data_IF_701753065202
#
_entry.id   IF_701753065202
#
_cell.length_a   1.000
_cell.length_b   1.000
_cell.length_c   1.000
_cell.angle_alpha   90.00
_cell.angle_beta   90.00
_cell.angle_gamma   90.00
#
_symmetry.space_group_name_H-M   'P 1'
#
loop_
_entity.id
_entity.type
_entity.pdbx_description
1 polymer ?
#
# COMPACT_ATOMS: atom_id res chain seq x y z
N UNK A 1 -42.52 -38.12 26.50
CA UNK A 1 -41.90 -36.76 26.70
C UNK A 1 -40.94 -36.57 26.75
N UNK A 2 -39.63 -37.52 26.38
CA UNK A 2 -38.22 -36.81 26.06
C UNK A 2 -37.76 -36.43 25.23
N UNK A 3 -38.00 -37.08 24.28
CA UNK A 3 -37.58 -36.74 22.77
C UNK A 3 -38.19 -35.07 22.35
N UNK A 4 -39.87 -34.60 22.64
CA UNK A 4 -39.50 -32.79 22.88
C UNK A 4 -38.18 -32.13 23.61
N UNK A 5 -38.00 -32.76 24.77
CA UNK A 5 -36.95 -31.98 25.25
C UNK A 5 -35.43 -31.77 24.87
N UNK A 6 -35.33 -32.71 23.57
CA UNK A 6 -33.72 -32.89 23.12
C UNK A 6 -34.14 -31.93 21.85
N UNK A 7 -34.96 -32.14 21.08
CA UNK A 7 -35.71 -31.06 20.42
C UNK A 7 -35.88 -29.53 20.08
N UNK A 8 -36.19 -29.10 21.57
CA UNK A 8 -35.94 -27.97 22.08
C UNK A 8 -34.77 -27.13 22.41
N UNK A 9 -33.74 -28.47 23.47
CA UNK A 9 -32.63 -28.09 23.44
C UNK A 9 -31.20 -28.28 22.15
N UNK A 10 -31.93 -28.79 20.95
CA UNK A 10 -31.16 -28.52 19.81
C UNK A 10 -31.45 -27.27 19.45
N UNK A 11 -32.73 -26.87 19.11
CA UNK A 11 -33.01 -25.68 18.11
C UNK A 11 -32.41 -24.36 19.04
N UNK A 12 -32.54 -24.79 20.76
CA UNK A 12 -31.81 -23.73 21.32
C UNK A 12 -30.36 -23.34 20.90
N UNK A 13 -29.60 -24.39 20.73
CA UNK A 13 -28.37 -24.41 20.57
C UNK A 13 -27.94 -23.64 19.41
N UNK A 14 -28.38 -24.11 18.14
CA UNK A 14 -28.41 -23.77 16.87
C UNK A 14 -28.57 -22.02 16.25
N UNK A 15 -29.91 -21.69 16.94
CA UNK A 15 -30.11 -19.97 16.95
C UNK A 15 -29.03 -19.47 18.02
N UNK A 16 -28.43 -20.33 18.65
CA UNK A 16 -27.19 -19.22 19.66
C UNK A 16 -26.18 -19.04 18.63
N UNK A 17 -25.55 -20.09 17.49
CA UNK A 17 -24.12 -19.65 16.89
C UNK A 17 -24.38 -18.59 16.03
N UNK A 18 -25.43 -17.74 15.88
CA UNK A 18 -25.93 -16.86 14.27
C UNK A 18 -25.44 -15.40 14.37
N UNK A 19 -25.41 -15.45 16.16
CA UNK A 19 -25.36 -13.98 17.01
C UNK A 19 -23.67 -13.27 16.68
N UNK A 20 -23.01 -13.78 16.33
CA UNK A 20 -21.35 -13.50 16.22
C UNK A 20 -20.72 -13.55 15.23
N UNK A 21 -20.97 -12.94 14.04
CA UNK A 21 -20.23 -11.84 13.33
C UNK A 21 -20.52 -10.97 12.32
N UNK A 22 -21.13 -9.96 12.82
CA UNK A 22 -21.12 -8.74 11.57
C UNK A 22 -19.71 -8.81 11.24
N UNK A 23 -20.00 -8.82 9.98
CA UNK A 23 -18.46 -8.19 9.67
C UNK A 23 -18.75 -6.85 9.47
N UNK A 24 -17.97 -6.22 10.18
CA UNK A 24 -17.67 -4.62 10.60
C UNK A 24 -17.76 -4.02 9.20
N UNK A 25 -18.63 -2.96 9.30
CA UNK A 25 -18.57 -2.15 7.81
C UNK A 25 -17.50 -1.18 7.60
N UNK A 26 -16.80 -1.98 6.47
CA UNK A 26 -15.88 -0.74 6.20
C UNK A 26 -16.32 0.56 6.05
N UNK A 27 -15.78 1.10 7.10
CA UNK A 27 -16.34 2.95 6.96
C UNK A 27 -15.92 4.13 6.03
N UNK A 28 -14.73 3.43 5.09
CA UNK A 28 -13.70 4.32 4.13
C UNK A 28 -12.26 3.59 4.34
N UNK A 29 -11.85 4.35 3.02
CA UNK A 29 -10.23 4.29 2.75
C UNK A 29 -10.01 5.55 3.15
N UNK A 30 -8.33 4.79 3.55
CA UNK A 30 -7.12 5.49 4.38
C UNK A 30 -6.53 6.00 2.72
N UNK A 31 -5.88 7.36 2.16
CA UNK A 31 -5.05 7.30 1.57
C UNK A 31 -3.76 8.02 2.15
N UNK A 32 -2.07 7.45 1.20
CA UNK A 32 -1.44 8.09 2.19
C UNK A 32 -0.82 9.12 0.78
N UNK A 33 0.03 9.89 1.42
CA UNK A 33 1.04 10.96 -0.16
C UNK A 33 2.03 11.41 0.75
N UNK A 34 2.87 11.64 0.19
CA UNK A 34 4.67 12.19 0.93
C UNK A 34 4.69 13.55 -0.24
N UNK A 35 4.86 14.55 0.35
CA UNK A 35 5.46 15.71 -0.26
C UNK A 35 6.29 16.61 1.00
N UNK A 36 7.26 17.47 0.30
CA UNK A 36 8.23 18.16 0.31
C UNK A 36 7.49 19.24 1.35
N UNK A 37 7.99 19.67 2.34
CA UNK A 37 7.29 20.65 3.26
C UNK A 37 7.76 22.27 2.94
N UNK A 38 6.89 23.27 3.44
CA UNK A 38 7.18 24.47 3.02
C UNK A 38 9.40 24.92 3.55
N UNK A 39 9.50 24.31 4.37
CA UNK A 39 10.73 25.00 4.51
C UNK A 39 12.19 23.90 3.07
N UNK A 40 11.36 22.87 2.14
CA UNK A 40 11.83 22.90 0.89
C UNK A 40 12.89 21.72 1.45
N UNK A 41 13.17 21.23 2.59
CA UNK A 41 14.03 20.47 3.14
C UNK A 41 12.86 19.14 3.61
N UNK A 42 12.75 19.32 4.57
CA UNK A 42 11.67 18.42 5.38
C UNK A 42 10.88 17.40 4.43
N UNK A 43 10.62 16.00 4.29
CA UNK A 43 9.59 15.40 3.61
C UNK A 43 8.83 14.93 5.27
N UNK A 44 7.23 15.04 4.68
CA UNK A 44 6.05 14.64 5.35
C UNK A 44 5.42 13.89 4.85
N UNK A 45 5.07 12.27 5.59
CA UNK A 45 4.15 11.66 5.30
C UNK A 45 2.58 11.87 5.83
N UNK A 46 1.29 11.49 4.75
CA UNK A 46 0.50 12.23 5.31
C UNK A 46 -0.66 11.16 5.09
N UNK A 47 -1.56 11.07 5.59
CA UNK A 47 -2.79 10.06 5.53
C UNK A 47 -4.00 10.82 5.72
N UNK A 48 -4.52 10.64 4.49
CA UNK A 48 -6.08 11.34 4.60
C UNK A 48 -7.20 10.70 4.43
N UNK A 49 -8.25 10.23 4.91
CA UNK A 49 -9.58 9.01 4.73
C UNK A 49 -10.33 9.92 3.40
N UNK A 50 -10.91 8.92 2.47
CA UNK A 50 -11.53 8.88 1.44
C UNK A 50 -13.03 8.51 2.05
N UNK A 51 -13.66 9.45 3.14
CA UNK A 51 -14.59 8.93 3.56
C UNK A 51 -15.95 9.55 3.28
N UNK A 52 -17.03 9.59 3.25
CA UNK A 52 -18.13 9.88 3.27
C UNK A 52 -18.61 10.23 4.45
N UNK A 53 -18.34 9.57 5.75
CA UNK A 53 -18.49 9.78 7.19
C UNK A 53 -17.17 9.87 7.84
N UNK A 54 -17.61 10.96 8.55
CA UNK A 54 -16.25 11.87 9.06
C UNK A 54 -15.74 10.73 10.00
N UNK A 55 -14.92 10.27 10.47
CA UNK A 55 -14.50 9.56 11.68
C UNK A 55 -14.67 10.58 12.79
N UNK A 56 -14.99 9.89 13.72
CA UNK A 56 -15.14 9.98 15.03
C UNK A 56 -13.98 10.82 16.39
N UNK A 57 -14.43 11.14 17.02
CA UNK A 57 -13.10 11.02 17.89
C UNK A 57 -12.75 10.15 19.09
N UNK A 58 -13.52 9.38 19.03
CA UNK A 58 -12.92 7.71 19.62
C UNK A 58 -12.19 6.58 18.31
N UNK A 59 -11.19 7.21 17.92
CA UNK A 59 -10.92 6.21 16.73
C UNK A 59 -9.78 5.48 17.33
N UNK A 60 -8.92 4.72 17.07
CA UNK A 60 -7.97 3.69 17.82
C UNK A 60 -7.14 2.82 16.54
N UNK A 61 -5.84 3.41 16.52
CA UNK A 61 -4.81 2.61 15.02
C UNK A 61 -4.27 1.30 15.89
N UNK A 62 -4.85 0.44 14.76
CA UNK A 62 -4.75 -0.79 15.54
C UNK A 62 -3.33 -1.39 14.65
N UNK A 63 -3.03 -1.12 13.36
CA UNK A 63 -1.73 -1.55 12.64
C UNK A 63 -1.53 -0.48 11.84
N UNK A 64 -0.16 -0.32 11.27
CA UNK A 64 0.51 0.40 10.04
C UNK A 64 1.54 0.28 9.69
N UNK A 65 1.81 0.45 8.15
CA UNK A 65 3.09 0.58 7.35
C UNK A 65 3.27 1.71 6.57
N UNK A 66 4.54 2.22 6.17
CA UNK A 66 4.72 3.06 5.67
C UNK A 66 6.06 2.78 4.88
N UNK A 67 6.10 2.26 3.54
CA UNK A 67 7.21 2.04 2.38
C UNK A 67 7.63 3.22 2.26
N UNK A 68 8.95 3.58 1.85
CA UNK A 68 9.43 4.82 1.01
C UNK A 68 10.60 3.76 -0.05
N UNK A 69 10.00 4.19 -1.59
CA UNK A 69 10.86 3.83 -2.61
C UNK A 69 12.06 4.74 -2.43
N UNK A 70 13.33 5.00 -2.58
CA UNK A 70 13.96 5.45 -3.04
C UNK A 70 15.43 5.53 -4.02
N UNK A 71 16.36 5.58 -4.09
CA UNK A 71 17.66 5.70 -4.44
C UNK A 71 18.34 4.45 -3.78
N UNK A 72 18.84 3.83 -3.92
CA UNK A 72 19.63 2.53 -3.23
C UNK A 72 20.48 3.27 -1.82
N UNK A 73 20.90 4.20 -2.80
CA UNK A 73 22.18 4.99 -1.38
C UNK A 73 21.43 6.03 -0.41
N UNK A 74 20.16 6.54 -0.27
CA UNK A 74 19.46 7.14 0.03
C UNK A 74 19.54 6.69 1.55
N UNK A 75 19.70 8.08 2.60
CA UNK A 75 19.57 8.00 4.25
C UNK A 75 18.91 9.43 4.16
N UNK A 76 18.57 8.98 5.52
CA UNK A 76 17.63 10.38 6.00
C UNK A 76 17.87 10.53 8.07
N UNK A 77 17.65 11.92 7.94
CA UNK A 77 18.02 12.23 9.73
C UNK A 77 16.82 12.86 9.83
N UNK A 78 16.63 12.62 11.46
CA UNK A 78 15.53 13.85 12.01
C UNK A 78 14.31 13.04 12.04
N UNK A 79 13.47 11.12 11.95
CA UNK A 79 12.59 10.95 11.84
C UNK A 79 11.46 11.31 12.76
N UNK A 80 10.92 12.29 12.98
CA UNK A 80 10.13 12.99 13.97
C UNK A 80 8.52 12.74 13.52
N UNK A 81 7.62 11.78 14.49
CA UNK A 81 6.64 10.96 14.65
C UNK A 81 5.67 12.49 15.41
N UNK A 82 4.54 12.26 14.20
CA UNK A 82 3.38 13.71 14.54
C UNK A 82 2.02 13.22 14.64
N UNK A 83 2.02 12.31 13.87
CA UNK A 83 0.60 11.24 14.47
C UNK A 83 0.76 9.59 14.76
N UNK A 84 0.73 9.21 15.63
CA UNK A 84 1.35 7.62 15.88
C UNK A 84 2.78 8.06 16.43
N UNK A 85 3.37 6.66 16.89
CA UNK A 85 4.65 6.71 16.62
C UNK A 85 5.23 5.80 15.86
N UNK A 86 6.46 5.95 15.15
CA UNK A 86 6.87 5.54 13.65
C UNK A 86 8.41 5.12 13.89
N UNK A 87 8.94 3.81 13.46
CA UNK A 87 10.37 3.30 13.55
C UNK A 87 10.54 2.99 11.97
N UNK A 88 11.40 3.10 11.87
CA UNK A 88 12.44 2.19 10.87
C UNK A 88 12.28 0.90 11.12
N UNK A 89 11.57 0.19 10.95
CA UNK A 89 11.39 -1.20 11.21
C UNK A 89 12.57 -2.23 10.21
N UNK A 90 12.13 -1.95 8.68
CA UNK A 90 13.00 -3.10 7.57
C UNK A 90 13.57 -1.72 6.79
N UNK A 91 14.34 -2.10 6.12
CA UNK A 91 15.22 -1.92 4.80
C UNK A 91 15.64 -2.74 3.94
N UNK A 92 15.91 -2.71 2.89
CA UNK A 92 16.29 -3.56 1.60
C UNK A 92 16.31 -2.98 0.98
N UNK A 93 17.91 -2.88 0.67
CA UNK A 93 19.02 -1.73 -0.36
C UNK A 93 18.75 -3.01 -2.17
N UNK A 94 18.51 -2.36 -3.04
CA UNK A 94 19.39 -3.30 -4.11
C UNK A 94 18.35 -4.60 -4.22
N UNK A 95 17.34 -4.70 -4.18
CA UNK A 95 16.87 -5.68 -4.17
C UNK A 95 16.88 -6.46 -6.11
N UNK A 96 16.75 -7.23 -6.12
CA UNK A 96 17.00 -7.99 -7.67
C UNK A 96 15.74 -7.82 -8.65
N UNK A 97 14.72 -7.34 -8.07
CA UNK A 97 13.18 -7.27 -8.69
C UNK A 97 13.43 -5.64 -8.98
N UNK A 98 14.41 -4.93 -8.02
CA UNK A 98 14.67 -3.23 -8.25
C UNK A 98 16.23 -2.83 -8.06
N UNK A 99 17.20 -3.13 -8.28
CA UNK A 99 18.32 -2.91 -8.05
C UNK A 99 19.16 -1.67 -7.76
N UNK A 100 18.15 -0.94 -8.48
CA UNK A 100 18.59 0.96 -8.40
C UNK A 100 17.95 1.50 -6.71
N UNK A 101 16.88 0.88 -6.46
CA UNK A 101 16.14 1.28 -5.23
C UNK A 101 16.17 0.82 -3.73
N UNK A 102 15.98 1.43 -2.99
CA UNK A 102 15.77 1.17 -1.45
C UNK A 102 14.27 0.64 -1.38
N UNK A 103 14.06 -0.10 -0.53
CA UNK A 103 12.89 -0.08 0.36
C UNK A 103 13.02 0.47 1.63
N UNK A 104 12.26 1.44 2.35
CA UNK A 104 12.47 1.71 3.80
C UNK A 104 11.25 1.87 4.64
N UNK A 105 10.83 0.85 5.23
CA UNK A 105 9.74 0.91 5.96
C UNK A 105 9.73 1.14 7.54
N UNK A 106 8.33 1.72 7.85
CA UNK A 106 8.38 2.58 8.75
C UNK A 106 7.15 1.88 9.15
N UNK A 107 7.44 1.28 10.59
CA UNK A 107 6.08 0.44 11.20
C UNK A 107 5.66 1.08 12.21
N UNK A 108 4.40 1.36 12.66
CA UNK A 108 3.56 2.09 13.49
C UNK A 108 3.69 1.03 15.28
N UNK A 109 4.16 1.96 15.84
CA UNK A 109 4.27 1.44 17.24
C UNK A 109 3.27 1.53 17.90
N UNK A 110 2.81 3.07 18.44
CA UNK A 110 1.97 3.25 19.57
C UNK A 110 0.68 4.16 18.74
N UNK A 111 -0.48 4.33 19.28
CA UNK A 111 -1.69 5.78 18.74
C UNK A 111 -1.41 6.83 19.68
N UNK A 112 0.03 7.03 20.11
CA UNK A 112 1.08 8.77 20.77
C UNK A 112 2.07 8.91 20.01
N UNK A 113 1.76 10.53 19.48
CA UNK A 113 0.51 11.31 19.80
C UNK A 113 -0.57 10.61 18.96
N UNK A 114 -1.63 10.72 19.37
CA UNK A 114 -2.92 10.12 18.73
C UNK A 114 -3.35 10.59 17.22
N UNK A 115 -3.18 9.85 16.43
CA UNK A 115 -3.97 10.06 15.05
C UNK A 115 -5.12 10.60 14.81
N UNK A 116 -5.34 11.46 14.27
CA UNK A 116 -6.40 12.53 14.18
C UNK A 116 -6.73 12.58 12.98
N UNK A 117 -8.05 11.64 12.66
CA UNK A 117 -8.65 11.81 11.23
C UNK A 117 -9.99 12.80 10.89
N UNK A 118 -9.99 13.82 10.13
CA UNK A 118 -10.68 14.43 9.46
C UNK A 118 -10.96 13.94 7.93
N UNK A 119 -12.57 14.18 7.84
CA UNK A 119 -12.55 14.12 6.43
C UNK A 119 -12.64 14.61 5.49
N UNK A 120 -11.71 14.41 4.60
CA UNK A 120 -11.05 14.80 3.30
C UNK A 120 -9.94 15.72 3.60
N UNK A 121 -9.26 15.92 5.34
CA UNK A 121 -8.31 16.39 5.75
C UNK A 121 -6.91 15.53 5.55
N UNK A 122 -5.75 16.16 5.43
CA UNK A 122 -4.57 15.71 5.65
C UNK A 122 -3.86 15.40 7.44
N UNK A 123 -3.58 14.44 7.62
CA UNK A 123 -3.44 14.56 8.71
C UNK A 123 -1.67 13.88 8.89
N UNK A 124 -0.68 14.50 9.60
CA UNK A 124 1.07 14.32 9.21
C UNK A 124 1.19 13.34 10.36
N UNK A 125 1.39 12.26 9.84
CA UNK A 125 2.09 11.09 10.51
C UNK A 125 3.33 11.15 11.17
N UNK A 126 4.46 11.36 10.08
CA UNK A 126 5.64 11.49 10.15
C UNK A 126 6.35 12.60 9.67
N UNK A 127 7.97 13.11 9.90
CA UNK A 127 8.57 13.59 9.01
C UNK A 127 9.55 13.25 9.27
N UNK A 128 10.92 13.53 7.74
CA UNK A 128 12.25 13.17 7.71
C UNK A 128 12.66 14.18 7.12
N UNK A 129 14.20 14.26 7.30
CA UNK A 129 14.75 15.22 6.31
C UNK A 129 15.87 14.14 5.45
N UNK A 130 15.44 14.25 4.23
CA UNK A 130 17.03 13.20 3.49
C UNK A 130 18.51 14.30 3.90
N UNK A 131 19.43 13.27 4.09
CA UNK A 131 20.57 13.54 4.47
C UNK A 131 21.18 14.18 3.47
N UNK A 132 22.01 15.35 3.35
CA UNK A 132 22.86 16.40 2.61
C UNK A 132 22.69 15.83 1.27
N UNK A 133 22.40 16.80 0.19
CA UNK A 133 22.36 17.02 -1.06
C UNK A 133 21.64 16.06 -1.75
N UNK A 134 20.54 15.41 -1.54
CA UNK A 134 19.47 14.29 -1.74
C UNK A 134 18.76 15.02 -2.84
N UNK A 135 19.03 14.08 -4.49
CA UNK A 135 18.55 15.21 -5.79
C UNK A 135 17.58 14.09 -6.04
N UNK A 136 18.03 12.64 -5.44
CA UNK A 136 16.93 11.91 -6.36
C UNK A 136 15.27 11.55 -5.99
N UNK A 137 14.60 10.89 -6.52
CA UNK A 137 13.27 11.14 -6.10
C UNK A 137 12.54 10.45 -4.45
N UNK A 138 12.00 10.31 -3.86
CA UNK A 138 11.24 9.60 -2.95
C UNK A 138 9.95 9.56 -3.23
N UNK A 139 9.36 8.26 -3.04
CA UNK A 139 7.99 8.06 -3.39
C UNK A 139 7.18 6.73 -2.25
N UNK A 140 6.14 6.73 -2.11
CA UNK A 140 5.36 5.81 -1.36
C UNK A 140 5.01 4.41 -2.49
N UNK A 141 5.83 3.42 -2.44
CA UNK A 141 5.37 2.04 -2.66
C UNK A 141 4.03 2.11 -3.07
N UNK A 142 3.85 1.32 -4.51
CA UNK A 142 2.52 1.31 -5.18
C UNK A 142 2.66 -0.18 -4.46
N UNK A 143 1.41 -0.62 -3.81
CA UNK A 143 1.27 -2.49 -3.09
C UNK A 143 1.13 -3.02 -4.60
N UNK A 144 0.26 -2.76 -5.37
CA UNK A 144 -0.05 -3.85 -6.59
C UNK A 144 1.14 -3.60 -7.92
N UNK A 145 1.97 -2.46 -8.13
CA UNK A 145 2.16 -1.92 -9.01
C UNK A 145 3.64 -1.75 -8.79
N UNK A 146 4.72 -2.52 -7.86
CA UNK A 146 5.72 -1.87 -7.28
C UNK A 146 6.37 -3.08 -7.34
N UNK A 147 7.43 -3.33 -8.36
CA UNK A 147 8.72 -4.59 -9.02
C UNK A 147 8.25 -5.16 -7.08
N UNK A 148 8.71 -4.62 -6.62
CA UNK A 148 9.19 -5.20 -5.11
C UNK A 148 7.90 -5.38 -4.54
N UNK A 149 7.10 -5.65 -4.50
CA UNK A 149 5.56 -5.52 -4.13
C UNK A 149 5.75 -7.59 -3.71
N UNK A 150 4.64 -8.09 -2.96
CA UNK A 150 4.72 -9.27 -2.32
C UNK A 150 4.07 -10.56 -3.68
N UNK A 151 4.36 -11.65 -4.28
CA UNK A 151 5.51 -12.24 -3.76
C UNK A 151 6.88 -11.42 -4.87
N UNK A 152 8.11 -11.48 -3.01
CA UNK A 152 9.08 -10.78 -3.32
C UNK A 152 10.35 -11.61 -3.32
N UNK A 153 11.64 -11.73 -3.61
CA UNK A 153 13.31 -12.27 -3.27
C UNK A 153 13.34 -12.83 -2.02
N UNK A 154 12.62 -11.63 -0.92
CA UNK A 154 12.54 -11.36 0.19
C UNK A 154 11.97 -12.10 1.23
N UNK A 155 10.99 -12.73 0.63
CA UNK A 155 9.72 -13.40 1.25
C UNK A 155 9.28 -12.50 2.28
N UNK A 156 8.82 -10.81 1.95
CA UNK A 156 8.60 -9.60 3.13
C UNK A 156 7.52 -9.32 2.20
N UNK A 157 6.49 -8.46 3.05
CA UNK A 157 5.32 -7.37 2.38
C UNK A 157 6.05 -6.20 2.90
N UNK A 158 6.96 -5.38 1.52
CA UNK A 158 6.65 -4.35 2.12
C UNK A 158 5.41 -3.29 1.65
N UNK A 159 4.64 -3.57 1.87
CA UNK A 159 2.78 -2.80 1.10
C UNK A 159 2.82 -2.07 2.37
N UNK A 160 2.32 -0.68 1.84
CA UNK A 160 1.60 0.29 2.84
C UNK A 160 0.67 -0.33 3.36
N UNK A 161 0.27 -0.24 4.40
CA UNK A 161 -1.07 -0.55 5.94
C UNK A 161 -1.14 0.44 6.71
N UNK A 162 -2.36 0.74 6.95
CA UNK A 162 -3.32 1.23 8.18
C UNK A 162 -4.35 0.74 8.59
N UNK A 163 -4.77 0.43 10.05
CA UNK A 163 -6.30 -0.05 10.29
C UNK A 163 -6.33 0.31 11.17
N UNK A 164 -7.18 1.08 11.38
CA UNK A 164 -8.29 1.84 12.75
C UNK A 164 -9.28 1.38 12.61
N UNK A 165 -10.02 1.71 14.21
CA UNK A 165 -11.29 1.87 14.46
C UNK A 165 -11.91 2.87 15.14
N UNK A 166 -12.99 2.83 14.43
CA UNK A 166 -13.90 3.79 15.54
C UNK A 166 -15.13 2.98 15.81
N UNK A 167 -14.74 4.11 17.03
CA UNK A 167 -15.82 3.14 18.35
C UNK A 167 -16.71 4.52 18.70
N UNK A 168 -16.73 5.91 18.04
CA UNK A 168 -17.97 6.70 18.54
C UNK A 168 -19.06 7.04 17.57
N UNK A 169 -19.63 5.57 16.67
CA UNK A 169 -20.14 5.81 15.80
C UNK A 169 -21.50 4.87 16.27
N UNK A 170 -22.56 5.47 16.04
CA UNK A 170 -24.12 4.79 16.22
C UNK A 170 -24.07 3.27 15.26
N UNK A 171 -24.36 2.78 16.02
CA UNK A 171 -24.34 1.53 15.20
C UNK A 171 -22.85 0.25 15.17
N UNK A 172 -22.61 0.90 16.34
CA UNK A 172 -21.50 -0.36 16.17
C UNK A 172 -19.48 0.37 15.70
N UNK A 173 -19.08 -0.57 15.71
CA UNK A 173 -17.24 -0.45 15.26
C UNK A 173 -17.54 -0.10 13.71
N UNK A 174 -16.90 0.98 13.16
CA UNK A 174 -16.18 1.21 11.93
C UNK A 174 -15.20 1.19 11.76
N UNK A 175 -14.91 0.64 10.30
CA UNK A 175 -13.13 0.08 9.92
C UNK A 175 -12.96 0.91 8.92
N UNK A 176 -11.46 1.78 9.48
CA UNK A 176 -11.39 2.66 8.40
C UNK A 176 -9.57 1.94 7.79
N UNK A 177 -9.54 1.60 6.79
CA UNK A 177 -8.05 0.73 6.14
C UNK A 177 -7.21 1.42 4.87
N UNK A 178 -5.67 1.30 4.74
CA UNK A 178 -5.49 2.02 3.55
C UNK A 178 -5.92 1.00 2.33
N UNK A 179 -6.03 1.91 1.10
CA UNK A 179 -6.46 1.77 0.15
C UNK A 179 -5.46 1.87 -0.88
N UNK A 180 -4.64 3.12 -1.09
CA UNK A 180 -4.02 3.86 -1.81
C UNK A 180 -3.25 4.67 -1.44
N UNK A 181 -2.02 5.45 -2.39
CA UNK A 181 -1.85 7.06 -2.46
C UNK A 181 -2.44 7.71 -3.24
N UNK A 182 -1.89 8.49 -3.00
CA UNK A 182 -2.78 10.08 -3.67
C UNK A 182 -1.83 10.55 -3.92
N UNK A 183 -2.01 11.70 -4.80
CA UNK A 183 -0.98 12.85 -5.64
C UNK A 183 -1.73 13.69 -5.33
N UNK A 184 -0.65 15.50 -5.19
CA UNK A 184 -1.43 16.27 -5.25
C UNK A 184 -1.88 17.09 -6.73
N UNK A 185 -2.56 17.36 -6.67
CA UNK A 185 -3.70 17.58 -8.35
C UNK A 185 -4.24 16.86 -9.18
N UNK A 186 -4.22 15.51 -8.53
CA UNK A 186 -5.12 14.79 -9.39
C UNK A 186 -6.46 14.36 -8.45
N UNK A 187 -7.46 14.91 -9.15
CA UNK A 187 -8.62 15.08 -8.61
C UNK A 187 -9.32 13.16 -9.33
N UNK A 188 -9.17 12.34 -8.11
CA UNK A 188 -10.48 11.14 -8.36
C UNK A 188 -9.90 10.51 -9.76
N UNK A 189 -9.55 10.12 -9.56
CA UNK A 189 -8.92 9.31 -11.58
C UNK A 189 -8.45 7.80 -10.64
N UNK A 190 -8.45 6.58 -11.00
CA UNK A 190 -7.84 6.07 -11.04
C UNK A 190 -6.01 6.40 -12.04
N UNK A 191 -4.97 6.63 -10.96
CA UNK A 191 -4.06 7.08 -12.14
C UNK A 191 -3.19 6.02 -13.08
N UNK A 192 -4.27 5.76 -13.98
CA UNK A 192 -3.17 5.12 -15.28
C UNK A 192 -2.08 6.10 -15.58
N UNK A 193 -0.46 6.15 -14.63
CA UNK A 193 0.33 6.60 -15.22
C UNK A 193 0.53 5.44 -16.65
N UNK A 194 0.03 5.79 -17.86
CA UNK A 194 0.63 5.15 -19.06
C UNK A 194 1.58 5.60 -19.14
N UNK A 195 2.69 4.07 -18.65
CA UNK A 195 3.97 4.16 -18.76
C UNK A 195 3.93 4.33 -20.63
N UNK A 196 4.59 5.29 -21.48
CA UNK A 196 4.74 5.07 -22.39
C UNK A 196 5.73 4.09 -23.11
N UNK A 197 5.34 2.76 -23.67
CA UNK A 197 5.61 1.66 -23.96
C UNK A 197 5.92 2.24 -25.15
N UNK A 198 7.68 2.78 -25.42
CA UNK A 198 8.53 2.78 -26.39
C UNK A 198 8.24 1.53 -27.23
N UNK A 199 7.27 1.36 -27.86
CA UNK A 199 7.10 0.98 -28.99
C UNK A 199 8.51 0.25 -30.16
N UNK A 200 9.78 -0.92 -28.66
CA UNK A 200 10.35 -1.57 -29.40
C UNK A 200 10.49 -1.55 -30.73
N UNK A 201 10.82 -1.26 -31.89
CA UNK A 201 10.65 -1.38 -33.37
C UNK A 201 10.65 -2.97 -33.39
N UNK A 202 9.51 -3.79 -34.28
CA UNK A 202 9.79 -5.47 -34.31
C UNK A 202 11.13 -5.71 -35.62
N UNK A 203 11.97 -6.52 -35.19
CA UNK A 203 12.91 -6.63 -36.39
C UNK A 203 11.64 -7.13 -37.79
N UNK A 204 11.95 -6.42 -38.69
CA UNK A 204 11.36 -7.06 -39.94
C UNK A 204 12.10 -8.21 -40.49
N UNK A 205 11.33 -9.52 -40.20
CA UNK A 205 12.10 -10.59 -40.61
C UNK A 205 11.97 -10.72 -42.35
N UNK A 206 13.36 -10.47 -42.91
CA UNK A 206 13.68 -10.95 -43.79
C UNK A 206 13.66 -11.76 -44.36
N UNK A 207 12.81 -12.60 -44.83
CA UNK A 207 12.62 -14.31 -45.92
C UNK A 207 13.15 -14.18 -46.93
N UNK A 208 14.94 -14.35 -47.16
CA UNK A 208 15.06 -14.52 -48.64
C UNK A 208 14.77 -15.76 -48.98
N UNK A 209 13.74 -15.68 -50.02
CA UNK A 209 13.70 -17.54 -50.69
C UNK A 209 15.09 -17.68 -51.81
N UNK A 210 15.60 -18.33 -51.09
CA UNK A 210 16.41 -19.08 -52.28
C UNK A 210 15.74 -20.21 -53.03
N UNK A 211 15.98 -19.77 -54.27
CA UNK A 211 15.58 -21.50 -55.25
C UNK A 211 16.69 -21.72 -55.41
N UNK A 212 16.76 -22.48 -54.97
CA UNK A 212 17.65 -24.16 -54.97
C UNK A 212 17.11 -24.61 -56.23
N UNK A 213 17.72 -24.74 -57.11
CA UNK A 213 17.29 -26.09 -58.60
C UNK A 213 18.57 -27.41 -58.03
N UNK A 214 17.94 -27.90 -57.44
CA UNK A 214 18.11 -29.37 -57.54
C UNK A 214 18.55 -30.27 -58.73
N UNK A 215 19.61 -30.32 -59.56
CA UNK A 215 19.90 -31.03 -61.11
C UNK A 215 20.29 -32.69 -60.64
N UNK A 216 19.13 -33.59 -60.65
CA UNK A 216 19.55 -35.21 -60.22
C UNK A 216 20.62 -35.57 -61.39
N UNK A 217 21.75 -36.04 -61.22
CA UNK A 217 22.41 -37.07 -61.97
C UNK A 217 22.35 -38.67 -61.26
N UNK A 218 22.16 -39.76 -62.39
CA UNK A 218 22.17 -40.86 -62.09
C UNK A 218 23.56 -41.20 -62.09
N UNK A 219 24.07 -42.43 -61.27
CA UNK A 219 25.45 -43.19 -61.27
C UNK A 219 25.41 -44.10 -62.59
N UNK A 220 26.51 -44.13 -63.01
CA UNK A 220 27.16 -45.48 -63.47
C UNK A 220 27.56 -46.76 -62.63
#
# INVERSE_FOLDING_TARGET
MNTIRYTLLTVLTLISFHIFAQPGVSAGNLQFTIKKMSDNVTFGVFVKPDATIAPSKRTSTGSGQVTLVTSKDFTYDNLVSKGGTWVENARVNSPIEAPDNAYISFGFVTDEPKIKLQSNEETLLFTFVPADDYDGSISLIENNNDPFSTPNSYGTNPGNDLGMMDFGVAGGIQYYTYANNYFEGMDNGPAILASEKTEAAQPKAIFAAEKGTASLRSPK
#
